data_IF_085843381810
#
_entry.id   IF_085843381810
#
_cell.length_a   1.000
_cell.length_b   1.000
_cell.length_c   1.000
_cell.angle_alpha   90.00
_cell.angle_beta   90.00
_cell.angle_gamma   90.00
#
_symmetry.space_group_name_H-M   'P 1'
#
loop_
_entity.id
_entity.type
_entity.pdbx_description
1 polymer ?
#
# COMPACT_ATOMS: atom_id res chain seq x y z
N UNK A 1 -16.42 -8.00 3.84
CA UNK A 1 -16.06 -6.08 4.15
C UNK A 1 -14.57 -6.29 4.50
N UNK A 2 -14.34 -5.08 3.77
CA UNK A 2 -12.82 -5.24 4.02
C UNK A 2 -12.65 -4.13 5.27
N UNK A 3 -11.54 -4.12 5.99
CA UNK A 3 -11.37 -3.16 7.18
C UNK A 3 -9.78 -2.80 7.20
N UNK A 4 -9.84 -1.87 7.25
CA UNK A 4 -8.16 -1.38 7.15
C UNK A 4 -7.17 -1.66 8.27
N UNK A 5 -6.55 -1.90 8.43
CA UNK A 5 -5.32 -2.46 9.80
C UNK A 5 -4.46 -1.38 9.54
N UNK A 6 -4.55 -0.96 11.16
CA UNK A 6 -3.17 0.52 10.99
C UNK A 6 -1.91 -0.31 11.45
N UNK A 7 -1.00 0.34 10.57
CA UNK A 7 0.19 -0.67 10.74
C UNK A 7 0.78 -0.51 12.03
N UNK A 8 0.70 0.44 12.98
CA UNK A 8 0.49 1.03 14.25
C UNK A 8 0.07 -0.21 15.00
N UNK A 9 -0.81 -0.62 14.48
CA UNK A 9 -1.07 -2.13 15.53
C UNK A 9 -0.64 -3.53 14.58
N UNK A 10 -0.88 -3.47 13.53
CA UNK A 10 -0.09 -4.75 13.04
C UNK A 10 0.54 -4.79 11.93
N UNK A 11 1.38 -5.46 11.44
CA UNK A 11 1.94 -5.22 9.86
C UNK A 11 1.80 -7.01 9.38
N UNK A 12 1.87 -7.05 7.76
CA UNK A 12 1.54 -8.22 7.40
C UNK A 12 2.08 -9.86 7.89
N UNK A 13 1.80 -10.44 8.08
CA UNK A 13 2.54 -11.75 8.29
C UNK A 13 3.17 -12.19 7.23
N UNK A 14 3.62 -11.54 6.11
CA UNK A 14 4.05 -12.52 5.39
C UNK A 14 4.41 -11.51 4.39
N UNK A 15 5.76 -11.49 3.23
CA UNK A 15 6.02 -10.44 2.32
C UNK A 15 4.73 -11.35 1.32
N UNK A 16 4.61 -9.52 0.63
CA UNK A 16 3.65 -9.72 -0.31
C UNK A 16 2.77 -8.63 -0.84
N UNK A 17 1.91 -8.63 -1.56
CA UNK A 17 1.46 -7.78 -2.33
C UNK A 17 -0.14 -6.95 -0.92
N UNK A 18 0.01 -6.00 -1.16
CA UNK A 18 -1.18 -5.88 -0.34
C UNK A 18 -2.02 -4.24 -0.61
N UNK A 19 -2.76 -4.03 -0.16
CA UNK A 19 -3.78 -2.46 -0.10
C UNK A 19 -3.35 -1.62 0.58
N UNK A 20 -2.93 -0.72 0.47
CA UNK A 20 -2.55 0.36 1.55
C UNK A 20 -2.79 1.45 1.21
N UNK A 21 -3.45 2.12 1.94
CA UNK A 21 -3.57 3.16 2.58
C UNK A 21 -2.51 4.29 2.54
N UNK A 22 -2.03 5.57 2.09
CA UNK A 22 -0.83 6.33 2.19
C UNK A 22 -1.13 7.91 2.04
N UNK A 23 -0.87 8.32 3.49
CA UNK A 23 -1.35 10.15 3.58
C UNK A 23 0.08 10.75 3.67
N UNK A 24 0.54 11.36 2.69
CA UNK A 24 1.95 12.25 2.94
C UNK A 24 1.51 13.98 3.20
N UNK A 25 1.56 13.84 4.36
CA UNK A 25 0.88 15.31 4.93
C UNK A 25 2.39 16.21 4.52
N UNK A 26 3.63 16.10 4.38
CA UNK A 26 4.22 17.27 4.08
C UNK A 26 5.05 16.75 2.99
N UNK A 27 4.64 16.66 2.02
CA UNK A 27 5.08 16.37 0.84
C UNK A 27 6.21 17.14 0.39
N UNK A 28 7.20 16.50 -0.07
CA UNK A 28 8.39 17.64 0.81
C UNK A 28 9.08 18.47 -0.05
N UNK A 29 8.21 18.14 -1.55
CA UNK A 29 8.84 18.87 -2.64
C UNK A 29 7.71 20.00 -2.93
N UNK A 30 6.68 19.50 -2.33
CA UNK A 30 5.56 20.82 -2.71
C UNK A 30 5.18 21.06 -4.50
N UNK A 31 6.22 19.39 -4.80
CA UNK A 31 5.28 19.60 -6.29
C UNK A 31 4.53 18.61 -7.32
N UNK A 32 3.90 17.99 -6.36
CA UNK A 32 2.98 17.17 -6.60
C UNK A 32 2.82 16.03 -6.80
N UNK A 33 3.84 15.37 -6.76
CA UNK A 33 4.03 14.06 -6.55
C UNK A 33 3.31 13.42 -6.48
N UNK A 34 3.08 13.52 -4.92
CA UNK A 34 2.34 12.48 -3.94
C UNK A 34 1.02 13.45 -3.50
N UNK A 35 0.10 12.69 -3.24
CA UNK A 35 -1.29 13.36 -3.01
C UNK A 35 -1.58 12.73 -1.33
N UNK A 36 -2.42 13.52 -0.78
CA UNK A 36 -2.27 13.87 0.67
C UNK A 36 -2.86 12.78 0.49
N UNK A 37 -3.53 12.04 0.57
CA UNK A 37 -4.01 10.60 0.23
C UNK A 37 -3.98 9.94 -0.82
N UNK A 38 -3.76 8.34 -0.60
CA UNK A 38 -4.23 7.72 -2.10
C UNK A 38 -4.27 5.89 -1.24
N UNK A 39 -4.93 5.54 -2.01
CA UNK A 39 -5.35 3.95 -2.06
C UNK A 39 -3.99 3.13 -3.14
N UNK A 40 -3.29 2.54 -2.84
CA UNK A 40 -2.45 1.91 -3.98
C UNK A 40 -2.41 0.32 -3.80
N UNK A 41 -1.64 -0.25 -4.24
CA UNK A 41 -1.63 -1.69 -3.89
C UNK A 41 0.39 -1.65 -4.29
N UNK A 42 0.74 -2.16 -2.86
CA UNK A 42 2.25 -2.03 -2.68
C UNK A 42 2.48 -3.19 -2.23
N UNK A 43 3.94 -3.67 -2.12
CA UNK A 43 4.75 -4.74 -1.87
C UNK A 43 5.36 -4.39 -0.88
N UNK A 44 5.12 -5.17 0.51
CA UNK A 44 5.72 -5.11 1.76
C UNK A 44 6.47 -6.68 1.52
N UNK A 45 7.76 -6.49 2.25
CA UNK A 45 9.08 -6.76 1.93
C UNK A 45 10.12 -6.54 2.97
N UNK A 46 10.09 -7.62 3.78
CA UNK A 46 11.34 -6.76 5.11
C UNK A 46 10.91 -5.74 5.85
N UNK A 47 9.56 -5.48 5.97
CA UNK A 47 9.22 -4.69 6.75
C UNK A 47 9.38 -3.18 6.30
N UNK A 48 9.27 -3.29 4.77
CA UNK A 48 9.39 -1.47 4.04
C UNK A 48 7.95 -2.06 3.08
N UNK A 49 7.24 -0.92 2.71
CA UNK A 49 6.47 -0.85 1.78
C UNK A 49 7.00 -0.14 0.44
N UNK A 50 6.68 -0.95 -1.06
CA UNK A 50 6.97 -0.16 -2.17
C UNK A 50 6.19 -0.12 -2.96
N UNK A 51 5.80 1.14 -3.80
CA UNK A 51 5.06 1.23 -4.64
C UNK A 51 5.70 1.03 -5.74
N UNK A 52 5.05 0.41 -6.49
CA UNK A 52 5.67 0.62 -8.56
C UNK A 52 5.09 0.90 -9.05
N UNK A 53 5.48 1.68 -9.86
CA UNK A 53 4.35 2.82 -11.08
C UNK A 53 5.08 3.24 -11.87
N UNK A 54 5.05 2.82 -13.28
CA UNK A 54 5.49 3.19 -14.45
C UNK A 54 6.76 3.00 -14.86
N UNK A 55 7.56 2.04 -14.06
CA UNK A 55 8.65 0.95 -14.22
C UNK A 55 9.49 1.41 -13.01
N UNK A 56 9.13 2.50 -12.32
CA UNK A 56 9.87 3.03 -10.66
C UNK A 56 9.20 2.50 -9.55
N UNK A 57 10.09 2.51 -8.64
CA UNK A 57 9.61 1.92 -7.55
C UNK A 57 9.69 3.52 -6.11
N UNK A 58 9.11 2.93 -5.42
CA UNK A 58 8.98 4.27 -4.38
C UNK A 58 8.92 4.00 -3.26
N UNK A 59 9.71 4.06 -2.43
CA UNK A 59 9.44 3.77 -1.04
C UNK A 59 8.59 4.39 -0.20
N UNK A 60 7.78 3.92 0.30
CA UNK A 60 6.71 4.86 0.73
C UNK A 60 6.46 4.04 2.44
N UNK A 61 7.41 3.54 2.76
CA UNK A 61 7.19 2.73 4.07
C UNK A 61 6.20 3.77 5.37
N UNK A 62 7.54 5.38 5.16
CA UNK A 62 6.57 6.15 6.63
C UNK A 62 5.33 6.85 5.94
N UNK A 63 4.98 6.68 5.02
CA UNK A 63 3.61 7.63 4.84
C UNK A 63 2.81 6.59 4.80
N UNK A 64 2.63 4.98 4.46
CA UNK A 64 1.27 4.13 4.75
C UNK A 64 1.15 4.29 6.43
N UNK A 65 -0.23 4.42 6.21
CA UNK A 65 -0.98 4.19 7.65
C UNK A 65 -1.76 3.48 7.75
N UNK A 66 -2.45 2.50 6.66
CA UNK A 66 -2.86 1.45 7.14
C UNK A 66 -2.67 0.51 5.90
N UNK A 67 -3.28 -0.51 5.81
CA UNK A 67 -3.36 -1.95 4.57
C UNK A 67 -4.06 -2.64 5.00
N UNK A 68 -4.54 -3.90 4.07
CA UNK A 68 -5.71 -4.71 4.02
C UNK A 68 -5.02 -5.75 3.17
N UNK A 69 -5.30 -6.65 3.29
CA UNK A 69 -5.16 -8.00 1.93
C UNK A 69 -5.77 -7.42 1.19
N UNK A 70 -5.33 -8.24 0.24
CA UNK A 70 -5.88 -7.96 -1.56
C UNK A 70 -7.35 -8.36 -1.33
N UNK A 71 -8.42 -8.70 -2.01
CA UNK A 71 -9.34 -9.30 -2.17
C UNK A 71 -8.93 -10.41 -3.19
N UNK A 72 -9.53 -11.50 -2.85
CA UNK A 72 -9.44 -13.00 -3.71
C UNK A 72 -9.78 -12.12 -5.20
N UNK A 73 -9.48 -12.85 -6.30
CA UNK A 73 -9.69 -12.77 -6.98
C UNK A 73 -10.86 -13.50 -7.85
N UNK A 74 -11.63 -13.06 -8.59
CA UNK A 74 -13.00 -13.70 -9.01
C UNK A 74 -12.93 -15.20 -10.14
N UNK A 75 -13.38 -16.14 -9.46
CA UNK A 75 -13.08 -17.52 -9.73
C UNK A 75 -13.54 -17.59 -11.07
N UNK A 76 -12.07 -18.26 -11.88
CA UNK A 76 -12.73 -18.59 -13.48
C UNK A 76 -12.82 -19.97 -13.42
N UNK A 77 -12.97 -20.25 -12.72
CA UNK A 77 -12.90 -22.10 -13.54
C UNK A 77 -14.18 -22.26 -13.95
N UNK A 78 -14.36 -22.97 -14.78
CA UNK A 78 -15.56 -23.15 -15.76
C UNK A 78 -16.52 -22.48 -16.41
N UNK A 79 -15.75 -21.10 -16.13
CA UNK A 79 -16.69 -19.75 -16.83
C UNK A 79 -16.39 -20.02 -17.54
#
# INVERSE_FOLDING_TARGET
MSEWISVKDKLPKADGEYIVYAQDENSPSGEGVWYDNVVVVATYFFGEWTWHENGNEYDITDIVTHWMPLPEPPRMEGE
#
